data_IF_015849649501
#
_entry.id   IF_015849649501
#
_cell.length_a   1.000
_cell.length_b   1.000
_cell.length_c   1.000
_cell.angle_alpha   90.00
_cell.angle_beta   90.00
_cell.angle_gamma   90.00
#
_symmetry.space_group_name_H-M   'P 1'
#
loop_
_entity.id
_entity.type
_entity.pdbx_description
1 polymer ?
#
# COMPACT_ATOMS: atom_id res chain seq x y z
N UNK A 1 -5.80 6.82 -11.25
CA UNK A 1 -5.91 6.07 -10.01
C UNK A 1 -7.17 6.41 -8.64
N UNK A 2 -7.24 7.80 -8.53
CA UNK A 2 -8.49 8.65 -7.38
C UNK A 2 -10.02 8.45 -8.17
N UNK A 3 -10.72 7.42 -7.90
CA UNK A 3 -11.67 7.04 -7.80
C UNK A 3 -12.65 7.26 -6.41
N UNK A 4 -12.16 7.92 -5.49
CA UNK A 4 -12.37 8.05 -3.95
C UNK A 4 -12.08 9.49 -3.67
N UNK A 5 -12.60 10.21 -2.95
CA UNK A 5 -11.67 11.10 -2.11
C UNK A 5 -11.14 10.22 -0.90
N UNK A 6 -11.39 9.59 -0.48
CA UNK A 6 -10.50 8.13 0.46
C UNK A 6 -9.67 7.81 0.44
N UNK A 7 -8.26 7.74 0.71
CA UNK A 7 -7.31 6.70 0.44
C UNK A 7 -6.86 6.23 1.57
N UNK A 8 -6.88 4.36 1.26
CA UNK A 8 -6.37 3.84 2.29
C UNK A 8 -4.79 3.55 2.49
N UNK A 9 -4.01 3.83 3.28
CA UNK A 9 -2.82 3.50 3.14
C UNK A 9 -2.19 2.50 3.84
N UNK A 10 -1.69 1.64 3.63
CA UNK A 10 -1.40 0.18 4.30
C UNK A 10 0.21 -0.27 4.26
N UNK A 11 0.97 0.27 5.06
CA UNK A 11 2.03 -0.15 5.62
C UNK A 11 2.55 -0.98 5.35
N UNK A 12 3.73 -1.83 4.82
CA UNK A 12 3.94 -3.03 5.04
C UNK A 12 5.24 -3.05 4.47
N UNK A 13 5.76 -3.97 5.72
CA UNK A 13 7.18 -4.90 5.35
C UNK A 13 7.78 -6.30 6.20
N UNK A 14 8.26 -6.88 5.27
CA UNK A 14 8.06 -8.71 5.23
C UNK A 14 6.81 -9.23 5.71
N UNK A 15 5.51 -9.02 4.87
CA UNK A 15 4.34 -9.49 5.64
C UNK A 15 3.87 -10.66 4.08
N UNK A 16 4.52 -10.80 3.79
CA UNK A 16 4.60 -11.76 2.68
C UNK A 16 3.69 -13.42 3.12
N UNK A 17 3.39 -13.34 4.48
CA UNK A 17 2.60 -14.22 4.60
C UNK A 17 1.23 -13.87 5.07
N UNK A 18 0.64 -12.60 5.10
CA UNK A 18 -0.64 -11.80 5.29
C UNK A 18 -1.09 -10.94 4.46
N UNK A 19 -0.04 -10.29 3.79
CA UNK A 19 -0.44 -9.05 2.79
C UNK A 19 -1.88 -9.79 1.59
N UNK A 20 -1.57 -10.25 1.10
CA UNK A 20 -2.73 -11.06 -0.04
C UNK A 20 -4.22 -10.98 0.78
N UNK A 21 -4.02 -11.33 2.00
CA UNK A 21 -5.38 -11.52 3.05
C UNK A 21 -5.77 -10.14 3.40
N UNK A 22 -5.06 -9.28 4.20
CA UNK A 22 -5.25 -7.61 4.30
C UNK A 22 -5.93 -6.80 3.11
N UNK A 23 -4.93 -7.18 1.39
CA UNK A 23 -5.47 -6.54 0.04
C UNK A 23 -7.28 -7.06 -0.29
N UNK A 24 -7.18 -8.13 -0.16
CA UNK A 24 -8.00 -9.17 -0.63
C UNK A 24 -9.67 -8.41 0.26
N UNK A 25 -9.27 -8.29 1.77
CA UNK A 25 -10.39 -7.51 2.85
C UNK A 25 -10.58 -6.44 2.38
N UNK A 26 -9.50 -5.41 2.07
CA UNK A 26 -9.75 -4.28 1.30
C UNK A 26 -10.55 -4.11 0.29
N UNK A 27 -10.09 -5.05 -0.57
CA UNK A 27 -10.99 -5.35 -1.98
C UNK A 27 -12.68 -5.33 -1.79
N UNK A 28 -12.40 -6.25 -1.13
CA UNK A 28 -13.80 -7.04 -1.09
C UNK A 28 -14.98 -6.51 -0.11
N UNK A 29 -14.43 -5.66 1.39
CA UNK A 29 -15.35 -4.97 2.09
C UNK A 29 -15.32 -3.40 2.27
N UNK A 30 -14.50 -2.74 1.42
CA UNK A 30 -14.16 -1.44 1.54
C UNK A 30 -14.05 -0.96 -0.34
N UNK A 31 -14.40 -1.45 -1.31
CA UNK A 31 -14.60 -1.36 -2.64
C UNK A 31 -14.96 -0.07 -2.97
N UNK A 32 -14.99 0.78 -2.19
CA UNK A 32 -16.13 2.01 -2.95
C UNK A 32 -14.33 3.26 -2.31
N UNK A 33 -13.54 2.61 -1.33
CA UNK A 33 -12.42 3.32 -0.99
C UNK A 33 -11.36 3.10 -1.80
N UNK A 34 -10.26 4.20 -2.37
CA UNK A 34 -8.90 3.36 -2.99
C UNK A 34 -7.78 3.12 -1.91
N UNK A 35 -6.82 2.45 -2.28
CA UNK A 35 -6.06 2.16 -1.48
C UNK A 35 -4.69 2.42 -2.01
N UNK A 36 -3.51 2.62 -1.33
CA UNK A 36 -2.34 2.05 -1.70
C UNK A 36 -1.14 1.18 -0.66
N UNK A 37 -0.64 0.10 -0.99
CA UNK A 37 0.31 -0.23 -0.11
C UNK A 37 1.63 0.43 -0.04
N UNK A 38 2.31 1.15 0.93
CA UNK A 38 3.51 0.95 1.06
C UNK A 38 4.05 0.22 1.79
N UNK A 39 5.55 -0.61 0.63
CA UNK A 39 6.17 -1.36 0.94
C UNK A 39 7.73 -0.85 1.21
N UNK A 40 8.24 -1.17 2.28
CA UNK A 40 8.97 -0.20 3.10
C UNK A 40 10.56 -1.03 3.40
N UNK A 41 10.89 -1.37 1.45
CA UNK A 41 11.87 -2.25 1.67
C UNK A 41 11.69 -3.00 2.32
N UNK A 42 10.44 -4.09 2.28
CA UNK A 42 10.83 -5.89 2.38
C UNK A 42 11.66 -6.30 1.65
N UNK A 43 12.21 -7.28 2.66
CA UNK A 43 13.46 -8.49 2.05
C UNK A 43 12.74 -9.75 1.32
N UNK A 44 11.71 -10.11 2.35
CA UNK A 44 10.70 -11.09 1.33
C UNK A 44 10.17 -11.13 0.36
N UNK A 45 9.14 -11.46 -0.39
CA UNK A 45 7.98 -11.83 -1.59
C UNK A 45 6.95 -10.97 -1.30
N UNK A 46 6.52 -9.67 -0.30
CA UNK A 46 5.86 -9.20 0.03
C UNK A 46 5.79 -8.01 -1.46
N UNK A 47 7.17 -7.63 -1.97
CA UNK A 47 6.78 -6.93 -3.34
C UNK A 47 6.21 -8.07 -4.47
N UNK A 48 7.00 -8.93 -4.58
CA UNK A 48 6.40 -10.11 -5.48
C UNK A 48 5.39 -10.18 -5.75
N UNK A 49 4.61 -10.85 -4.53
CA UNK A 49 3.36 -10.56 -4.74
C UNK A 49 2.40 -9.69 -4.89
N UNK A 50 2.39 -8.77 -4.34
CA UNK A 50 1.75 -7.71 -4.77
C UNK A 50 1.45 -7.56 -6.31
N UNK A 51 3.08 -7.07 -7.26
CA UNK A 51 2.95 -7.21 -8.60
C UNK A 51 2.00 -8.13 -9.09
N UNK A 52 2.40 -9.48 -8.57
CA UNK A 52 1.62 -10.61 -9.33
C UNK A 52 -0.06 -10.82 -9.21
N UNK A 53 -0.23 -9.88 -8.44
CA UNK A 53 -1.93 -9.64 -8.02
C UNK A 53 -2.24 -8.49 -8.49
N UNK A 54 -1.31 -7.50 -9.07
CA UNK A 54 -1.70 -6.30 -9.48
C UNK A 54 -1.99 -5.08 -8.68
N UNK A 55 -1.83 -5.43 -7.56
CA UNK A 55 -2.35 -4.55 -6.37
C UNK A 55 -1.64 -3.07 -6.62
N UNK A 56 -2.17 -1.68 -6.01
CA UNK A 56 -1.13 -0.72 -5.71
C UNK A 56 -0.55 -0.11 -4.89
N UNK A 57 0.52 -0.66 -5.25
CA UNK A 57 1.84 -0.27 -4.77
C UNK A 57 2.87 0.79 -5.00
N UNK A 58 3.54 1.67 -3.68
CA UNK A 58 4.43 1.83 -3.71
C UNK A 58 6.00 0.97 -3.01
N UNK A 59 7.01 0.83 -3.76
CA UNK A 59 8.09 -0.21 -3.59
C UNK A 59 9.22 0.88 -2.86
N UNK A 60 9.67 1.28 -2.14
CA UNK A 60 10.54 2.38 -1.03
C UNK A 60 12.08 1.38 -1.42
N UNK A 61 12.79 1.82 -2.09
CA UNK A 61 14.35 0.90 -1.85
C UNK A 61 15.20 0.56 -0.56
N UNK A 62 14.53 1.45 0.59
CA UNK A 62 14.98 1.22 1.79
C UNK A 62 13.97 1.10 2.56
N UNK A 63 14.02 0.41 3.88
CA UNK A 63 13.44 0.66 5.43
C UNK A 63 13.44 1.39 6.12
N UNK A 64 12.81 2.81 5.63
CA UNK A 64 12.62 3.93 6.62
C UNK A 64 11.52 3.88 7.76
N UNK A 65 11.59 3.04 8.05
CA UNK A 65 9.99 2.70 9.44
C UNK A 65 9.05 3.12 9.24
N UNK A 66 8.16 2.59 9.97
CA UNK A 66 6.45 3.38 9.60
C UNK A 66 5.93 4.62 9.80
N UNK A 67 7.24 5.30 10.48
CA UNK A 67 6.92 6.82 10.30
C UNK A 67 6.81 7.50 8.96
N UNK A 68 8.36 6.70 8.39
CA UNK A 68 8.51 7.22 6.79
C UNK A 68 7.61 6.38 6.11
N UNK A 69 7.17 4.93 5.86
CA UNK A 69 6.01 4.88 5.05
C UNK A 69 5.09 5.24 5.41
N UNK A 70 4.12 6.10 6.53
CA UNK A 70 3.14 6.63 6.67
C UNK A 70 3.27 7.71 5.55
N UNK A 71 4.76 8.57 6.17
CA UNK A 71 4.89 9.79 5.34
C UNK A 71 5.04 10.18 3.54
N UNK A 72 5.40 9.02 3.62
CA UNK A 72 5.38 8.43 1.87
C UNK A 72 3.85 8.42 1.53
N UNK A 73 2.77 7.48 2.02
CA UNK A 73 1.74 7.46 1.67
C UNK A 73 1.13 8.80 1.87
N UNK A 74 1.22 9.86 2.70
CA UNK A 74 0.64 10.95 2.96
C UNK A 74 0.80 11.88 1.67
N UNK A 75 2.12 11.99 0.82
CA UNK A 75 2.73 12.53 0.16
C UNK A 75 2.21 11.59 -1.31
N UNK A 76 2.16 10.41 -1.45
CA UNK A 76 1.29 10.06 -2.79
C UNK A 76 0.03 10.55 -2.58
N UNK A 77 -0.36 10.43 -1.70
CA UNK A 77 -2.21 11.02 -1.53
C UNK A 77 -2.13 12.24 -1.94
N UNK A 78 -1.68 12.76 -1.35
CA UNK A 78 -1.60 14.75 -1.80
C UNK A 78 -1.31 14.77 -3.69
N UNK A 79 -0.19 14.13 -4.18
CA UNK A 79 0.11 14.26 -5.37
C UNK A 79 -0.98 13.26 -6.69
N UNK A 80 -1.89 12.46 -5.85
CA UNK A 80 -2.82 11.86 -6.59
C UNK A 80 -4.41 12.99 -6.46
N UNK A 81 -4.12 14.15 -5.64
CA UNK A 81 -5.36 14.75 -5.20
C UNK A 81 -6.58 14.49 -4.15
N UNK A 82 -5.99 13.51 -3.52
CA UNK A 82 -6.71 13.42 -1.86
C UNK A 82 -6.40 14.46 -1.01
N UNK A 83 -7.37 14.63 -0.58
CA UNK A 83 -7.90 15.38 1.08
C UNK A 83 -7.58 15.01 2.25
#
# INVERSE_FOLDING_TARGET
MKSSDLLIIIPAYNEEGSIENVVDNIIRNYSQYDYVIINDGSKDRTSAICHANGYNIVDLPVNLGLAGAFQTGLRYAYEQGYK
#
